data_IF_426882011395
#
_entry.id   IF_426882011395
#
_cell.length_a   1.000
_cell.length_b   1.000
_cell.length_c   1.000
_cell.angle_alpha   90.00
_cell.angle_beta   90.00
_cell.angle_gamma   90.00
#
_symmetry.space_group_name_H-M   'P 1'
#
loop_
_entity.id
_entity.type
_entity.pdbx_description
1 polymer ?
#
# COMPACT_ATOMS: atom_id res chain seq x y z
N UNK A 1 27.49 -2.14 -2.75
CA UNK A 1 26.95 -3.01 -3.82
C UNK A 1 27.15 -1.60 -4.89
N UNK A 2 28.28 -1.66 -5.91
CA UNK A 2 28.39 -0.49 -6.42
C UNK A 2 27.03 -0.64 -7.99
N UNK A 3 26.12 0.27 -8.04
CA UNK A 3 25.32 0.17 -9.02
C UNK A 3 26.43 0.03 -9.97
N UNK A 4 25.41 -0.62 -11.36
CA UNK A 4 26.27 -0.69 -12.84
C UNK A 4 25.51 0.52 -13.37
N UNK A 5 26.47 1.09 -14.38
CA UNK A 5 25.77 1.71 -15.31
C UNK A 5 25.15 1.55 -16.79
N UNK A 6 24.00 2.02 -16.94
CA UNK A 6 23.47 2.00 -17.91
C UNK A 6 23.69 2.41 -18.98
N UNK A 7 24.67 1.83 -20.17
CA UNK A 7 24.89 2.72 -21.05
C UNK A 7 23.77 2.90 -22.21
N UNK A 8 23.42 4.13 -21.98
CA UNK A 8 22.35 4.40 -23.26
C UNK A 8 22.90 4.67 -24.39
N UNK A 9 23.05 4.43 -25.69
CA UNK A 9 23.66 4.94 -26.73
C UNK A 9 22.59 5.81 -27.72
N UNK A 10 23.34 7.32 -27.35
CA UNK A 10 22.71 8.17 -28.29
C UNK A 10 22.26 8.01 -30.23
N UNK A 11 21.80 8.22 -31.06
CA UNK A 11 21.30 7.50 -32.17
C UNK A 11 22.73 8.59 -33.01
N UNK A 12 23.50 9.57 -32.55
CA UNK A 12 24.99 10.33 -33.07
C UNK A 12 25.79 8.98 -32.61
N UNK A 13 26.24 8.10 -31.84
CA UNK A 13 27.07 7.60 -31.30
C UNK A 13 28.27 8.13 -29.88
N UNK A 14 27.07 8.85 -29.76
CA UNK A 14 27.99 9.83 -28.47
C UNK A 14 27.52 8.72 -26.83
N UNK A 15 28.61 8.61 -25.77
CA UNK A 15 28.32 7.99 -24.83
C UNK A 15 27.41 8.53 -23.89
N UNK A 16 26.14 8.91 -24.17
CA UNK A 16 25.58 9.90 -22.88
C UNK A 16 25.79 8.90 -21.50
N UNK A 17 26.59 9.45 -20.35
CA UNK A 17 27.07 8.94 -19.28
C UNK A 17 26.27 9.85 -18.32
N UNK A 18 24.90 9.92 -18.89
CA UNK A 18 23.89 9.93 -17.97
C UNK A 18 23.26 9.64 -16.56
N UNK A 19 24.12 9.87 -15.22
CA UNK A 19 23.85 8.91 -14.29
C UNK A 19 22.11 9.09 -13.91
N UNK A 20 21.56 8.52 -14.73
CA UNK A 20 19.94 8.35 -14.04
C UNK A 20 19.56 8.20 -12.38
N UNK A 21 19.18 9.33 -11.88
CA UNK A 21 19.25 9.75 -10.73
C UNK A 21 17.72 9.35 -10.72
N UNK A 22 17.73 7.67 -10.62
CA UNK A 22 16.06 7.20 -10.07
C UNK A 22 15.89 7.98 -8.97
N UNK A 23 14.99 8.83 -8.34
CA UNK A 23 14.86 9.11 -7.08
C UNK A 23 13.60 8.25 -6.86
N UNK A 24 14.01 6.65 -6.20
CA UNK A 24 13.10 6.09 -5.89
C UNK A 24 12.27 5.74 -4.21
N UNK A 25 11.33 5.76 -4.18
CA UNK A 25 10.92 5.81 -2.97
C UNK A 25 10.32 4.24 -3.00
N UNK A 26 11.19 4.02 -1.38
CA UNK A 26 10.82 2.57 -1.39
C UNK A 26 9.39 2.86 0.27
N UNK A 27 8.47 2.06 0.36
CA UNK A 27 7.63 1.82 1.90
C UNK A 27 7.72 0.79 1.64
N UNK A 28 8.29 0.20 3.33
CA UNK A 28 8.31 -1.26 3.68
C UNK A 28 7.27 -1.05 4.34
N UNK A 29 5.96 -2.61 4.72
CA UNK A 29 5.07 -2.20 5.72
C UNK A 29 4.76 -3.77 6.38
N UNK A 30 5.50 -3.41 7.59
CA UNK A 30 4.77 -4.49 8.62
C UNK A 30 3.66 -3.90 8.90
N UNK A 31 2.64 -5.04 9.12
CA UNK A 31 1.65 -5.43 9.74
C UNK A 31 1.38 -6.77 10.70
N UNK A 32 0.90 -6.41 11.70
CA UNK A 32 0.70 -7.91 12.64
C UNK A 32 -0.89 -7.57 13.67
N UNK A 33 -0.95 -8.47 13.91
CA UNK A 33 -2.76 -8.21 14.65
C UNK A 33 -2.48 -7.05 15.97
N UNK A 34 -1.41 -7.57 16.78
CA UNK A 34 -1.08 -6.82 17.65
C UNK A 34 0.01 -6.16 18.09
N UNK A 35 0.74 -5.27 18.23
CA UNK A 35 2.36 -4.89 18.91
C UNK A 35 2.47 -5.04 20.01
N UNK A 36 3.71 -5.57 20.13
CA UNK A 36 4.31 -5.18 21.73
C UNK A 36 4.43 -3.79 21.92
N UNK A 37 4.64 -3.71 23.49
CA UNK A 37 5.14 -2.32 23.82
C UNK A 37 6.69 -1.27 23.01
N UNK A 38 7.34 -1.81 22.84
CA UNK A 38 8.37 -1.17 22.01
C UNK A 38 8.12 -0.82 20.98
N UNK A 39 7.62 -1.63 20.06
CA UNK A 39 6.99 -1.34 18.46
C UNK A 39 5.70 -0.34 18.84
N UNK A 40 5.05 -0.39 19.57
CA UNK A 40 3.63 0.53 19.58
C UNK A 40 4.22 1.95 20.08
N UNK A 41 5.59 2.16 20.69
CA UNK A 41 6.55 3.46 21.43
C UNK A 41 6.49 4.06 20.12
N UNK A 42 7.95 3.24 19.16
CA UNK A 42 8.08 3.43 17.85
C UNK A 42 7.23 3.62 16.70
N UNK A 43 5.98 3.22 16.64
CA UNK A 43 4.74 3.63 15.72
C UNK A 43 4.53 4.76 16.30
N UNK A 44 4.28 5.46 17.49
CA UNK A 44 3.83 6.22 17.87
C UNK A 44 4.78 7.78 18.14
N UNK A 45 5.61 7.72 17.37
CA UNK A 45 6.76 8.84 17.68
C UNK A 45 6.23 10.46 16.99
N UNK A 46 6.28 11.23 18.38
CA UNK A 46 5.81 12.58 18.16
C UNK A 46 6.54 12.91 17.03
N UNK A 47 5.94 13.86 16.39
CA UNK A 47 5.92 14.88 14.79
C UNK A 47 6.34 13.80 13.80
N UNK A 48 5.69 12.08 13.90
CA UNK A 48 5.51 11.86 12.84
C UNK A 48 4.26 11.15 12.29
N UNK A 49 4.27 10.93 11.39
CA UNK A 49 2.81 10.10 10.90
C UNK A 49 2.73 8.94 12.04
N UNK A 50 1.39 8.44 12.33
CA UNK A 50 1.20 7.43 12.77
C UNK A 50 1.28 5.95 12.38
N UNK A 51 2.08 5.36 13.11
CA UNK A 51 2.76 3.87 12.35
C UNK A 51 4.15 3.82 11.93
N UNK A 52 4.97 5.56 10.97
CA UNK A 52 6.03 5.71 11.07
C UNK A 52 7.08 5.12 12.05
N UNK A 53 7.83 4.39 11.66
CA UNK A 53 9.32 3.68 12.51
C UNK A 53 10.80 4.46 12.15
N UNK A 54 10.81 4.46 10.84
CA UNK A 54 11.84 4.95 10.45
C UNK A 54 11.54 5.55 8.84
N UNK A 55 12.79 6.83 9.02
CA UNK A 55 13.23 7.18 8.01
C UNK A 55 14.71 7.28 7.42
N UNK A 56 14.53 6.99 6.28
CA UNK A 56 16.48 7.09 5.75
C UNK A 56 16.42 8.11 4.69
N UNK A 57 16.68 9.06 4.20
CA UNK A 57 17.20 9.83 3.02
C UNK A 57 18.45 9.76 2.42
N UNK A 58 18.65 8.67 1.46
CA UNK A 58 19.94 8.02 0.88
C UNK A 58 19.95 9.20 -0.53
N UNK A 59 21.24 9.49 -1.26
CA UNK A 59 20.96 10.55 -2.11
C UNK A 59 20.80 10.16 -2.82
N UNK A 60 20.07 8.83 -3.80
CA UNK A 60 19.45 8.40 -4.71
C UNK A 60 17.91 7.52 -4.26
N UNK A 61 17.63 7.12 -3.27
CA UNK A 61 16.64 6.61 -2.64
C UNK A 61 15.84 7.03 -1.11
N UNK A 62 14.48 7.29 -0.97
CA UNK A 62 13.95 7.32 0.28
C UNK A 62 13.66 6.24 0.60
N UNK A 63 13.62 5.87 2.11
CA UNK A 63 13.20 4.49 2.61
C UNK A 63 12.42 4.98 3.22
N UNK A 64 10.85 4.54 3.89
CA UNK A 64 10.31 4.94 4.92
C UNK A 64 9.94 3.48 5.49
N UNK A 65 9.45 2.68 6.68
CA UNK A 65 9.57 1.72 7.47
C UNK A 65 8.35 1.87 8.20
N UNK A 66 7.07 1.55 7.74
CA UNK A 66 5.69 1.57 8.69
C UNK A 66 5.74 0.39 9.23
N UNK A 67 5.42 0.70 10.79
CA UNK A 67 4.75 -0.51 11.35
C UNK A 67 2.87 -0.38 11.93
N UNK A 68 2.31 -1.26 11.04
CA UNK A 68 0.43 -0.79 11.23
C UNK A 68 -0.28 -2.33 12.62
N UNK A 69 -1.30 -1.81 12.86
CA UNK A 69 -2.10 -3.11 13.09
C UNK A 69 -3.28 -3.50 11.93
N UNK A 70 -3.54 -4.39 11.93
CA UNK A 70 -4.43 -4.90 11.03
C UNK A 70 -6.19 -3.67 11.34
N UNK A 71 -6.31 -3.61 12.38
CA UNK A 71 -7.06 -2.82 13.13
C UNK A 71 -7.14 -1.82 12.29
N UNK A 72 -5.79 -0.90 12.94
CA UNK A 72 -5.30 0.56 11.92
C UNK A 72 -5.56 0.62 10.81
N UNK A 73 -5.19 -0.63 9.78
CA UNK A 73 -5.68 -0.34 8.37
C UNK A 73 -6.61 -0.55 7.69
N UNK A 74 -7.87 -1.19 8.45
CA UNK A 74 -9.03 -1.83 8.37
C UNK A 74 -9.72 0.15 8.30
N UNK A 75 -9.35 0.53 9.91
CA UNK A 75 -10.27 1.61 10.53
C UNK A 75 -9.74 2.96 9.72
N UNK A 76 -8.62 3.05 9.29
CA UNK A 76 -8.47 4.40 7.96
C UNK A 76 -8.99 4.04 6.94
N UNK A 77 -9.22 2.60 6.32
CA UNK A 77 -9.92 2.33 5.00
C UNK A 77 -11.48 2.78 5.30
N UNK A 78 -11.66 2.37 6.22
CA UNK A 78 -13.23 2.69 6.99
C UNK A 78 -13.33 4.05 6.81
N UNK A 79 -12.55 4.75 7.58
CA UNK A 79 -12.48 6.63 7.24
C UNK A 79 -12.21 6.95 6.05
N UNK A 80 -11.67 6.50 5.06
CA UNK A 80 -11.93 6.85 3.83
C UNK A 80 -12.92 6.94 3.18
N UNK A 81 -13.33 5.31 3.19
CA UNK A 81 -14.76 4.88 2.54
C UNK A 81 -15.56 6.26 2.56
N UNK A 82 -16.01 6.66 4.16
CA UNK A 82 -16.88 7.19 4.76
C UNK A 82 -16.37 8.66 4.50
N UNK A 83 -15.49 9.40 4.20
CA UNK A 83 -15.61 10.50 3.53
C UNK A 83 -15.73 10.42 2.66
N UNK A 84 -15.57 9.23 1.36
CA UNK A 84 -15.74 9.43 -0.09
C UNK A 84 -17.65 9.58 0.06
N UNK A 85 -17.86 8.82 0.65
CA UNK A 85 -19.36 8.20 0.53
C UNK A 85 -20.19 9.45 0.90
N UNK A 86 -19.89 10.19 1.87
CA UNK A 86 -20.08 11.48 1.95
C UNK A 86 -20.03 12.77 1.25
N UNK A 87 -18.86 12.28 0.46
CA UNK A 87 -18.49 13.74 -0.86
C UNK A 87 -18.84 13.45 -2.01
N UNK A 88 -19.14 12.46 -2.25
CA UNK A 88 -19.62 11.76 -3.95
C UNK A 88 -21.12 10.79 -3.79
N UNK A 89 -21.93 11.05 -2.26
CA UNK A 89 -23.28 10.50 -2.38
C UNK A 89 -22.72 8.75 -2.93
N UNK A 90 -21.30 8.16 -3.20
CA UNK A 90 -21.18 6.78 -3.58
C UNK A 90 -21.67 6.11 -2.45
N UNK A 91 -22.68 5.21 -2.98
CA UNK A 91 -23.37 3.88 -1.93
C UNK A 91 -22.82 2.65 -2.44
N UNK A 92 -21.03 2.83 -1.63
CA UNK A 92 -20.52 1.41 -2.15
C UNK A 92 -21.00 0.48 -0.69
N UNK A 93 -22.16 -0.67 -1.66
CA UNK A 93 -22.79 -1.28 -1.25
C UNK A 93 -21.94 -2.90 -0.79
N UNK A 94 -22.38 -3.93 0.29
CA UNK A 94 -21.45 -5.00 0.43
C UNK A 94 -21.01 -6.17 -0.84
N UNK A 95 -22.22 -5.72 -1.92
CA UNK A 95 -22.36 -6.67 -3.23
C UNK A 95 -21.57 -5.97 -4.13
N UNK A 96 -21.44 -4.34 -4.15
CA UNK A 96 -20.29 -4.09 -4.68
C UNK A 96 -19.16 -4.29 -4.60
N UNK A 97 -18.38 -4.35 -2.94
CA UNK A 97 -17.49 -4.49 -2.50
C UNK A 97 -16.73 -6.00 -3.36
N UNK A 98 -17.54 -7.23 -2.88
CA UNK A 98 -17.40 -8.17 -3.13
C UNK A 98 -17.55 -8.87 -4.50
N UNK A 99 -18.58 -7.80 -5.00
CA UNK A 99 -17.96 -8.13 -6.91
C UNK A 99 -16.96 -7.60 -7.32
N UNK A 100 -16.54 -6.63 -6.94
CA UNK A 100 -15.01 -5.64 -7.24
C UNK A 100 -13.64 -7.11 -6.63
N UNK A 101 -13.87 -7.20 -5.44
CA UNK A 101 -13.16 -8.54 -5.00
C UNK A 101 -12.91 -9.68 -6.28
N UNK A 102 -13.96 -10.28 -6.45
CA UNK A 102 -14.28 -10.99 -7.61
C UNK A 102 -13.30 -10.91 -8.88
N UNK A 103 -13.26 -9.97 -9.38
CA UNK A 103 -12.85 -9.19 -10.55
C UNK A 103 -11.63 -8.88 -10.52
N UNK A 104 -10.95 -8.82 -9.19
CA UNK A 104 -9.53 -8.35 -9.15
C UNK A 104 -8.28 -9.33 -9.03
N UNK A 105 -9.14 -9.89 -7.97
CA UNK A 105 -7.86 -11.55 -7.67
C UNK A 105 -8.79 -12.32 -7.32
N UNK A 106 -9.49 -13.10 -8.00
CA UNK A 106 -10.52 -14.22 -7.63
C UNK A 106 -9.56 -15.32 -7.18
N UNK A 107 -8.22 -15.85 -7.76
CA UNK A 107 -7.37 -16.85 -7.18
C UNK A 107 -7.42 -16.63 -5.34
N UNK A 108 -6.81 -15.58 -4.90
CA UNK A 108 -7.06 -15.29 -3.65
C UNK A 108 -7.99 -15.26 -2.49
N UNK A 109 -9.08 -15.25 -3.12
CA UNK A 109 -10.39 -15.37 -2.32
C UNK A 109 -11.07 -16.64 -1.67
N UNK A 110 -11.16 -17.06 -0.23
CA UNK A 110 -11.40 -18.03 0.18
C UNK A 110 -12.95 -18.63 -0.48
N UNK A 111 -12.71 -20.11 -0.46
CA UNK A 111 -14.44 -20.43 -0.75
C UNK A 111 -15.23 -20.07 0.04
N UNK A 112 -15.36 -19.90 1.54
CA UNK A 112 -16.10 -18.73 2.37
C UNK A 112 -16.64 -17.57 1.45
N UNK A 113 -15.34 -16.86 0.94
CA UNK A 113 -16.19 -15.62 0.50
C UNK A 113 -16.68 -15.88 -0.85
N UNK A 114 -16.33 -16.96 -1.43
CA UNK A 114 -16.99 -17.03 -2.96
C UNK A 114 -18.39 -17.75 -2.70
N UNK A 115 -18.72 -18.37 -1.66
CA UNK A 115 -20.04 -18.88 -1.26
C UNK A 115 -20.61 -17.62 -0.87
N UNK A 116 -20.35 -16.95 -0.20
CA UNK A 116 -21.35 -15.51 0.09
C UNK A 116 -21.45 -14.28 -0.83
N UNK A 117 -20.29 -14.66 -1.76
CA UNK A 117 -20.60 -13.62 -3.32
C UNK A 117 -21.94 -13.99 -3.95
N UNK A 118 -21.63 -15.79 -4.36
CA UNK A 118 -22.62 -16.32 -5.05
C UNK A 118 -24.18 -16.35 -4.63
N UNK A 119 -24.26 -16.54 -2.55
CA UNK A 119 -25.62 -16.24 -2.35
C UNK A 119 -25.85 -15.06 -2.36
N UNK A 120 -25.07 -13.90 -2.38
CA UNK A 120 -25.54 -12.71 -2.82
C UNK A 120 -26.03 -12.27 -3.84
N UNK A 121 -25.58 -13.11 -4.65
CA UNK A 121 -25.64 -12.61 -6.76
C UNK A 121 -27.25 -13.25 -7.06
N UNK A 122 -27.19 -14.66 -6.59
CA UNK A 122 -28.52 -15.62 -6.18
C UNK A 122 -30.11 -14.58 -5.76
N UNK A 123 -29.93 -13.78 -4.56
CA UNK A 123 -31.06 -12.90 -3.94
C UNK A 123 -31.58 -11.71 -4.77
N UNK A 124 -30.61 -11.22 -5.99
CA UNK A 124 -30.61 -10.10 -6.73
C UNK A 124 -31.39 -10.62 -8.10
#
# INVERSE_FOLDING_TARGET
MKPYPIVARSADGREISGKLETGVEWDFLAVSNKFTRDAEMDARQANKPRGLIAEYDEPHAKIRVWAKTWGQIIQEAEGRLTFYRRRLQYQANDVEALKYLKTINPKYLSEEVKAKIAALEAAE
#
